data_IF_092844736344
#
_entry.id   IF_092844736344
#
_cell.length_a   1.000
_cell.length_b   1.000
_cell.length_c   1.000
_cell.angle_alpha   90.00
_cell.angle_beta   90.00
_cell.angle_gamma   90.00
#
_symmetry.space_group_name_H-M   'P 1'
#
loop_
_entity.id
_entity.type
_entity.pdbx_description
1 polymer ?
#
# COMPACT_ATOMS: atom_id res chain seq x y z
N UNK A 1 -19.63 -12.16 13.08
CA UNK A 1 -18.13 -11.58 13.59
C UNK A 1 -18.37 -11.31 15.18
N UNK A 2 -17.93 -12.40 15.45
CA UNK A 2 -18.17 -12.93 16.95
C UNK A 2 -16.94 -12.21 17.79
N UNK A 3 -16.92 -11.65 19.00
CA UNK A 3 -15.79 -11.08 19.92
C UNK A 3 -14.90 -12.08 20.01
N UNK A 4 -14.63 -13.56 19.52
CA UNK A 4 -13.97 -14.42 19.84
C UNK A 4 -12.65 -14.28 18.66
N UNK A 5 -13.36 -13.65 17.80
CA UNK A 5 -12.46 -13.24 16.22
C UNK A 5 -11.39 -12.39 16.11
N UNK A 6 -12.05 -11.54 17.12
CA UNK A 6 -11.04 -9.98 17.76
C UNK A 6 -10.42 -10.62 18.39
N UNK A 7 -10.30 -11.48 19.56
CA UNK A 7 -9.41 -11.61 20.05
C UNK A 7 -8.14 -12.26 19.77
N UNK A 8 -8.45 -13.32 19.03
CA UNK A 8 -7.50 -13.92 18.02
C UNK A 8 -6.63 -12.99 16.67
N UNK A 9 -7.08 -12.18 16.56
CA UNK A 9 -6.49 -11.66 15.72
C UNK A 9 -5.74 -10.40 16.48
N UNK A 10 -5.98 -10.03 18.15
CA UNK A 10 -5.45 -9.43 18.68
C UNK A 10 -4.03 -10.12 19.00
N UNK A 11 -3.94 -11.17 19.60
CA UNK A 11 -3.17 -11.73 20.15
C UNK A 11 -1.97 -11.90 18.99
N UNK A 12 -2.54 -12.48 17.81
CA UNK A 12 -1.29 -12.47 16.96
C UNK A 12 -1.12 -11.17 16.48
N UNK A 13 -1.34 -10.09 16.59
CA UNK A 13 -1.01 -9.22 16.36
C UNK A 13 -0.20 -8.59 17.40
N UNK A 14 -0.46 -9.21 18.98
CA UNK A 14 1.03 -8.55 19.80
C UNK A 14 2.26 -8.97 19.62
N UNK A 15 2.01 -10.94 19.49
CA UNK A 15 3.34 -11.44 19.03
C UNK A 15 3.88 -11.38 17.95
N UNK A 16 3.31 -10.56 16.75
CA UNK A 16 3.71 -10.11 15.55
C UNK A 16 4.98 -8.47 15.91
N UNK A 17 4.34 -7.77 16.62
CA UNK A 17 4.76 -6.76 17.15
C UNK A 17 5.96 -6.67 18.34
N UNK A 18 6.00 -7.30 19.37
CA UNK A 18 7.37 -7.78 20.04
C UNK A 18 8.24 -8.41 19.11
N UNK A 19 7.99 -9.05 17.97
CA UNK A 19 8.77 -10.26 16.70
C UNK A 19 9.73 -8.47 16.34
N UNK A 20 8.96 -7.57 16.01
CA UNK A 20 9.75 -6.27 15.21
C UNK A 20 10.33 -5.57 16.17
N UNK A 21 9.66 -5.40 17.41
CA UNK A 21 10.58 -4.50 18.15
C UNK A 21 11.78 -5.65 19.11
N UNK A 22 12.05 -6.66 19.01
CA UNK A 22 13.36 -7.08 18.90
C UNK A 22 14.10 -6.63 18.37
N UNK A 23 14.11 -6.62 17.23
CA UNK A 23 15.06 -5.88 15.99
C UNK A 23 15.84 -4.83 16.66
N UNK A 24 17.41 -4.82 16.42
CA UNK A 24 17.74 -3.66 16.50
C UNK A 24 17.10 -2.45 16.17
N UNK A 25 17.14 -1.46 17.16
CA UNK A 25 16.79 -0.11 16.74
C UNK A 25 18.00 0.53 15.72
N UNK A 26 17.13 1.32 15.08
CA UNK A 26 18.78 2.21 14.03
C UNK A 26 18.76 3.25 14.91
N UNK A 27 20.25 3.59 14.65
CA UNK A 27 21.28 5.08 15.24
C UNK A 27 20.05 6.08 14.25
N UNK A 28 20.51 7.53 15.31
CA UNK A 28 19.70 8.47 14.10
C UNK A 28 20.24 8.78 12.33
N UNK A 29 21.66 8.41 12.70
CA UNK A 29 22.79 8.40 11.11
C UNK A 29 21.77 7.66 10.00
N UNK A 30 21.35 5.94 11.00
CA UNK A 30 21.10 5.13 9.94
C UNK A 30 19.56 5.66 9.70
N UNK A 31 18.63 6.02 10.75
CA UNK A 31 17.32 6.84 10.35
C UNK A 31 16.89 7.76 9.70
N UNK A 32 18.23 8.80 9.72
CA UNK A 32 18.24 9.50 8.27
C UNK A 32 18.54 9.13 7.09
N UNK A 33 19.56 8.16 6.55
CA UNK A 33 19.89 7.64 5.60
C UNK A 33 19.07 6.93 4.99
N UNK A 34 17.94 6.44 6.36
CA UNK A 34 16.70 5.34 6.16
C UNK A 34 15.81 6.13 5.27
N UNK A 35 15.43 7.34 5.87
CA UNK A 35 14.49 8.78 5.30
C UNK A 35 14.76 8.91 4.22
N UNK A 36 16.07 9.58 3.64
CA UNK A 36 16.57 10.23 2.71
C UNK A 36 16.53 9.05 1.30
N UNK A 37 16.82 7.67 2.04
CA UNK A 37 16.58 6.53 0.96
C UNK A 37 15.10 6.56 0.47
N UNK A 38 14.04 6.42 1.04
CA UNK A 38 12.31 6.70 1.06
C UNK A 38 12.60 7.76 0.14
N UNK A 39 12.37 8.89 0.13
CA UNK A 39 12.84 9.89 -0.20
C UNK A 39 12.81 10.50 -1.89
N UNK A 40 14.67 9.92 -1.74
CA UNK A 40 14.67 9.53 -2.90
C UNK A 40 14.19 8.79 -3.93
N UNK A 41 13.73 7.90 -3.63
CA UNK A 41 12.98 6.85 -4.25
C UNK A 41 11.29 7.36 -4.69
N UNK A 42 11.24 8.32 -3.89
CA UNK A 42 9.53 8.78 -3.99
C UNK A 42 9.50 9.77 -4.85
N UNK A 43 10.93 10.93 -4.95
CA UNK A 43 11.38 11.76 -5.79
C UNK A 43 11.41 11.07 -7.74
N UNK A 44 12.27 9.87 -7.20
CA UNK A 44 11.90 9.29 -8.76
C UNK A 44 10.96 9.08 -9.01
N UNK A 45 10.44 8.04 -8.31
CA UNK A 45 8.51 7.57 -8.64
C UNK A 45 7.67 8.88 -9.22
N UNK A 46 7.41 9.92 -8.67
CA UNK A 46 7.29 11.25 -8.79
C UNK A 46 7.81 11.45 -10.43
N UNK A 47 8.69 11.30 -10.69
CA UNK A 47 9.56 12.20 -11.43
C UNK A 47 9.27 11.46 -13.19
N UNK A 48 9.32 9.97 -13.08
CA UNK A 48 8.76 9.06 -13.77
C UNK A 48 7.18 8.80 -14.25
N UNK A 49 6.33 9.03 -12.93
CA UNK A 49 5.09 9.00 -13.43
C UNK A 49 4.74 10.34 -14.04
N UNK A 50 5.35 11.91 -13.97
CA UNK A 50 5.49 12.90 -14.73
C UNK A 50 5.65 12.42 -16.18
N UNK A 51 6.42 11.92 -16.39
CA UNK A 51 7.25 11.66 -18.00
C UNK A 51 6.65 10.61 -18.60
N UNK A 52 5.88 9.72 -17.96
CA UNK A 52 5.15 8.24 -19.01
C UNK A 52 3.66 9.12 -18.85
N UNK A 53 3.29 8.25 -20.07
CA UNK A 53 1.70 8.45 -20.36
C UNK A 53 0.91 6.75 -20.45
N UNK A 54 -0.01 6.59 -19.60
CA UNK A 54 -0.34 5.31 -19.32
C UNK A 54 -0.20 4.19 -19.06
N UNK A 55 -0.05 3.06 -19.41
CA UNK A 55 0.07 1.83 -18.53
C UNK A 55 1.90 1.76 -19.37
N UNK A 56 2.46 2.39 -18.78
CA UNK A 56 3.93 2.04 -18.83
C UNK A 56 4.46 1.37 -17.71
N UNK A 57 5.61 0.18 -18.43
CA UNK A 57 6.14 -0.49 -16.89
C UNK A 57 7.13 0.03 -16.63
N UNK A 58 7.72 1.00 -16.64
CA UNK A 58 9.03 1.68 -15.88
C UNK A 58 8.24 2.16 -14.35
N UNK A 59 6.61 3.24 -14.97
CA UNK A 59 5.98 3.55 -14.10
C UNK A 59 5.56 2.43 -12.85
N UNK A 60 4.71 1.39 -13.29
CA UNK A 60 4.65 0.71 -12.22
C UNK A 60 6.19 0.07 -11.43
N UNK A 61 7.22 0.02 -12.05
CA UNK A 61 8.29 -0.28 -11.41
C UNK A 61 8.64 0.28 -10.55
N UNK A 62 8.97 1.49 -10.82
CA UNK A 62 8.87 2.23 -9.85
C UNK A 62 7.90 2.96 -8.93
N UNK A 63 6.85 2.55 -9.17
CA UNK A 63 6.01 2.28 -7.94
C UNK A 63 6.76 1.42 -6.56
N UNK A 64 6.68 -0.17 -7.58
CA UNK A 64 7.10 -1.16 -6.81
C UNK A 64 8.21 -0.55 -5.88
N UNK A 65 9.04 -0.14 -6.54
CA UNK A 65 10.26 0.18 -5.63
C UNK A 65 10.28 0.62 -4.50
N UNK A 66 9.43 1.84 -4.85
CA UNK A 66 8.75 2.74 -3.84
C UNK A 66 8.22 2.05 -2.31
N UNK A 67 7.06 1.47 -2.82
CA UNK A 67 6.60 0.78 -2.00
C UNK A 67 7.48 -0.61 -0.89
N UNK A 68 8.16 -1.93 -1.85
CA UNK A 68 9.62 -2.38 -1.53
C UNK A 68 10.42 -1.10 -0.65
N UNK A 69 10.77 -0.12 -0.68
CA UNK A 69 11.47 0.97 0.11
C UNK A 69 10.80 1.41 1.61
N UNK A 70 9.62 1.68 1.44
CA UNK A 70 9.09 2.28 2.27
C UNK A 70 8.69 1.06 3.17
N UNK A 71 8.42 -0.33 2.94
CA UNK A 71 8.10 -1.24 3.68
C UNK A 71 9.60 -1.79 4.14
N UNK A 72 11.11 -1.82 3.99
CA UNK A 72 11.99 -1.80 4.26
C UNK A 72 11.94 -0.97 5.92
N UNK A 73 11.41 0.68 5.38
CA UNK A 73 11.85 1.36 6.22
C UNK A 73 10.81 1.26 7.08
N UNK A 74 9.73 1.10 7.56
CA UNK A 74 9.05 0.54 8.08
C UNK A 74 9.39 -0.68 9.63
N UNK A 75 9.39 -2.23 8.63
CA UNK A 75 10.16 -2.83 9.32
C UNK A 75 11.54 -2.29 10.14
N UNK A 76 12.43 -1.74 9.72
CA UNK A 76 13.40 -1.40 10.61
C UNK A 76 13.09 0.34 11.39
N UNK A 77 12.13 0.23 11.44
CA UNK A 77 11.29 1.68 12.53
C UNK A 77 10.06 1.36 12.84
N UNK A 78 9.71 -0.02 13.67
CA UNK A 78 8.49 -0.53 14.42
C UNK A 78 8.30 0.15 15.58
N UNK A 79 7.23 1.09 15.66
CA UNK A 79 6.98 1.80 16.67
C UNK A 79 5.36 0.74 17.24
N UNK A 80 4.72 1.08 18.58
CA UNK A 80 3.95 0.84 19.28
C UNK A 80 3.03 1.97 19.92
N UNK A 81 1.76 1.55 19.96
CA UNK A 81 1.09 2.82 19.83
C UNK A 81 0.56 2.92 22.03
N UNK A 82 0.74 4.04 21.84
CA UNK A 82 0.93 4.09 23.99
C UNK A 82 -0.51 3.72 23.95
N UNK A 83 -0.45 2.97 25.23
CA UNK A 83 -1.44 2.55 25.97
C UNK A 83 -2.02 3.78 26.52
N UNK A 84 -3.46 3.88 26.62
CA UNK A 84 -4.23 5.37 27.21
C UNK A 84 -4.74 6.25 26.03
N UNK A 85 -3.81 6.57 25.04
CA UNK A 85 -4.68 7.32 23.87
C UNK A 85 -5.26 6.79 23.33
N UNK A 86 -6.01 8.26 23.02
CA UNK A 86 -6.87 8.16 21.83
C UNK A 86 -6.91 7.55 20.71
N UNK A 87 -7.87 6.90 19.91
CA UNK A 87 -7.20 5.99 18.70
C UNK A 87 -6.79 7.08 17.72
N UNK A 88 -7.99 8.06 17.60
CA UNK A 88 -7.36 9.16 16.98
C UNK A 88 -5.70 9.53 16.73
N UNK A 89 -5.50 10.30 18.18
CA UNK A 89 -4.33 10.34 18.48
C UNK A 89 -2.86 9.35 18.26
N UNK A 90 -3.51 8.05 18.79
CA UNK A 90 -2.82 7.05 17.82
C UNK A 90 -2.11 7.37 16.45
N UNK A 91 -3.10 7.49 15.80
CA UNK A 91 -3.15 7.66 14.44
C UNK A 91 -2.09 9.18 13.79
N UNK A 92 -2.48 10.34 14.60
CA UNK A 92 -1.72 11.24 14.56
C UNK A 92 -0.12 11.30 14.62
N UNK A 93 -0.11 10.84 15.42
CA UNK A 93 1.25 10.13 15.97
C UNK A 93 1.70 9.34 14.89
N UNK A 94 1.42 8.01 14.30
CA UNK A 94 1.67 7.44 13.18
C UNK A 94 1.93 8.92 11.77
N UNK A 95 0.92 9.78 11.41
CA UNK A 95 0.93 10.45 10.45
C UNK A 95 2.27 11.30 10.76
N UNK A 96 2.71 12.05 11.53
CA UNK A 96 3.53 12.96 12.13
C UNK A 96 5.23 11.96 11.85
N UNK A 97 5.36 10.61 12.29
CA UNK A 97 6.13 9.45 11.54
C UNK A 97 6.15 9.65 10.35
N UNK A 98 5.13 9.32 9.18
CA UNK A 98 5.28 8.77 7.65
C UNK A 98 5.25 10.27 6.98
N UNK A 99 4.89 11.53 7.51
CA UNK A 99 4.98 13.41 7.07
C UNK A 99 6.63 13.11 6.38
N UNK A 100 7.40 12.69 7.07
CA UNK A 100 8.65 12.68 6.65
C UNK A 100 9.46 12.02 5.15
N UNK A 101 8.26 11.36 5.33
CA UNK A 101 8.63 10.79 3.86
C UNK A 101 8.15 10.81 2.20
N UNK A 102 7.46 11.94 2.67
CA UNK A 102 7.25 12.95 1.48
C UNK A 102 6.31 11.97 0.61
N UNK A 103 5.69 10.55 0.79
CA UNK A 103 4.72 9.87 0.07
C UNK A 103 3.42 10.09 -0.23
N UNK A 104 2.83 10.47 -0.70
CA UNK A 104 1.04 11.68 -0.26
C UNK A 104 0.24 10.83 -0.45
N UNK A 105 0.25 9.34 -1.36
CA UNK A 105 -0.95 8.50 -1.38
C UNK A 105 -0.64 8.04 0.36
N UNK A 106 0.41 7.48 1.01
CA UNK A 106 -0.02 7.33 2.17
C UNK A 106 -0.25 8.25 3.59
N UNK A 107 0.57 9.61 3.50
CA UNK A 107 -0.17 10.71 4.24
C UNK A 107 -1.21 10.84 4.12
N UNK A 108 -2.20 10.72 3.20
CA UNK A 108 -3.31 11.09 2.84
C UNK A 108 -4.30 9.92 3.35
N UNK A 109 -3.60 8.61 3.18
CA UNK A 109 -4.19 7.15 3.61
C UNK A 109 -4.32 7.56 5.28
N UNK A 110 -3.36 7.55 5.99
CA UNK A 110 -3.09 7.72 7.46
C UNK A 110 -3.87 9.24 7.75
N UNK A 111 -3.97 10.32 6.84
CA UNK A 111 -4.79 10.93 7.33
C UNK A 111 -6.49 11.22 7.55
N UNK A 112 -7.21 10.08 6.50
CA UNK A 112 -8.19 9.42 6.55
C UNK A 112 -8.23 8.40 7.43
N UNK A 113 -7.47 7.68 8.42
CA UNK A 113 -7.47 7.39 9.81
C UNK A 113 -7.60 7.96 10.80
N UNK A 114 -7.15 9.37 10.75
CA UNK A 114 -7.35 10.49 12.37
C UNK A 114 -8.99 10.52 11.76
N UNK A 115 -9.32 10.80 10.77
CA UNK A 115 -10.34 11.63 11.01
C UNK A 115 -11.56 10.60 10.75
N UNK A 116 -11.43 8.88 10.17
CA UNK A 116 -12.29 7.80 10.74
C UNK A 116 -12.21 7.74 12.10
N UNK A 117 -11.37 7.98 13.22
CA UNK A 117 -10.95 7.48 14.60
C UNK A 117 -11.50 8.70 15.26
N UNK A 118 -11.54 9.47 15.09
CA UNK A 118 -12.21 11.33 15.61
C UNK A 118 -13.71 11.25 15.23
N UNK A 119 -14.52 10.62 14.43
CA UNK A 119 -15.36 10.53 13.88
C UNK A 119 -16.40 9.29 14.90
N UNK A 120 -15.45 8.29 14.82
CA UNK A 120 -16.13 7.52 15.60
C UNK A 120 -16.01 7.44 17.29
N UNK A 121 -15.23 8.14 17.51
CA UNK A 121 -15.43 9.15 18.90
C UNK A 121 -16.28 9.83 19.24
N UNK A 122 -16.68 10.32 18.38
CA UNK A 122 -17.96 11.29 18.37
C UNK A 122 -19.41 11.20 18.08
N UNK A 123 -19.21 9.63 17.91
CA UNK A 123 -20.59 8.34 17.93
C UNK A 123 -20.72 8.41 16.23
N UNK A 124 -20.38 9.22 15.69
CA UNK A 124 -20.76 8.64 13.81
C UNK A 124 -20.49 7.15 13.23
N UNK A 125 -21.73 6.73 13.33
CA UNK A 125 -21.91 5.35 13.01
C UNK A 125 -21.86 5.14 11.74
N UNK A 126 -21.31 5.32 10.49
CA UNK A 126 -21.33 5.17 8.81
C UNK A 126 -19.91 5.18 8.32
N UNK A 127 -19.11 5.35 9.53
CA UNK A 127 -17.08 5.02 9.04
C UNK A 127 -17.17 3.89 9.68
N UNK A 128 -17.02 2.74 8.59
CA UNK A 128 -16.84 1.02 8.77
C UNK A 128 -15.49 1.77 9.05
N UNK A 129 -14.96 0.91 10.55
CA UNK A 129 -13.16 0.78 11.20
C UNK A 129 -12.88 -0.37 10.02
N UNK A 130 -11.35 0.44 9.12
CA UNK A 130 -10.98 -0.84 9.14
C UNK A 130 -10.17 -1.10 10.01
N UNK A 131 -10.08 -2.33 10.42
CA UNK A 131 -9.35 -3.23 11.41
C UNK A 131 -9.60 -3.15 12.66
N UNK A 132 -9.62 -3.54 14.05
CA UNK A 132 -9.00 -3.17 14.98
C UNK A 132 -7.61 -4.21 15.69
N UNK A 133 -7.11 -3.40 15.97
CA UNK A 133 -5.65 -3.42 16.23
C UNK A 133 -4.27 -2.38 16.08
N UNK A 134 -2.98 -2.97 16.49
CA UNK A 134 -2.05 -1.71 16.19
C UNK A 134 -1.87 -0.93 14.88
N UNK A 135 -1.76 0.37 14.99
CA UNK A 135 -1.98 1.30 14.06
C UNK A 135 -1.08 1.09 13.06
N UNK A 136 0.31 0.38 13.47
CA UNK A 136 1.47 -0.01 12.49
C UNK A 136 1.31 -0.81 12.06
N UNK A 137 0.51 -1.99 12.87
CA UNK A 137 0.12 -3.20 11.59
C UNK A 137 -0.94 -2.97 10.76
N UNK A 138 -1.82 -2.25 11.22
CA UNK A 138 -2.89 -2.01 10.17
C UNK A 138 -2.04 -0.98 8.80
N UNK A 139 -0.87 -0.40 9.53
CA UNK A 139 -0.27 0.46 8.21
C UNK A 139 0.42 -0.32 7.26
N UNK A 140 1.35 -0.97 7.89
CA UNK A 140 2.10 -2.53 7.35
C UNK A 140 0.94 -3.22 6.72
N UNK A 141 -0.15 -3.24 6.78
CA UNK A 141 -1.00 -4.60 5.73
C UNK A 141 -1.18 -3.35 4.73
N UNK A 142 -1.60 -2.14 4.83
CA UNK A 142 -2.34 -0.69 3.69
C UNK A 142 -0.99 -1.52 2.58
N UNK A 143 0.25 -0.80 3.50
CA UNK A 143 1.51 -1.08 2.75
C UNK A 143 1.79 -1.94 1.87
N UNK A 144 1.72 -3.10 2.58
CA UNK A 144 1.82 -4.47 1.73
C UNK A 144 1.40 -4.95 0.61
N UNK A 145 -0.46 -4.50 0.89
CA UNK A 145 -1.63 -4.37 -0.25
C UNK A 145 -1.01 -3.23 -1.42
N UNK A 146 -0.30 -2.50 -0.96
CA UNK A 146 -0.07 -1.47 -1.98
C UNK A 146 1.32 -1.88 -3.49
N UNK A 147 2.09 -2.72 -1.97
CA UNK A 147 3.47 -3.26 -3.04
C UNK A 147 3.00 -4.56 -3.74
N UNK A 148 1.72 -5.54 -3.57
CA UNK A 148 1.12 -6.66 -4.24
C UNK A 148 0.47 -5.76 -5.40
N UNK A 149 -0.28 -4.35 -5.26
CA UNK A 149 -0.83 -4.16 -6.07
C UNK A 149 0.22 -3.66 -7.10
N UNK A 150 1.19 -2.64 -7.03
CA UNK A 150 2.19 -2.49 -7.77
C UNK A 150 3.07 -3.50 -8.86
N UNK A 151 3.11 -4.71 -7.86
CA UNK A 151 3.59 -5.58 -8.86
C UNK A 151 2.41 -6.72 -9.82
N UNK A 152 1.41 -6.37 -9.37
CA UNK A 152 -0.11 -6.72 -10.33
C UNK A 152 0.59 -6.69 -11.38
N UNK A 153 0.26 -4.72 -11.20
CA UNK A 153 0.19 -4.39 -12.61
C UNK A 153 1.42 -4.03 -13.51
N UNK A 154 2.28 -4.23 -12.71
CA UNK A 154 4.00 -4.23 -13.34
C UNK A 154 3.97 -5.34 -14.40
N UNK A 155 3.16 -6.72 -13.39
CA UNK A 155 3.16 -7.91 -14.35
C UNK A 155 2.50 -8.24 -15.73
N UNK A 156 1.20 -7.17 -15.82
CA UNK A 156 0.49 -6.53 -16.52
C UNK A 156 1.03 -5.85 -17.87
N UNK A 157 1.74 -4.41 -16.86
CA UNK A 157 2.40 -4.02 -18.17
C UNK A 157 3.21 -4.92 -19.02
N UNK A 158 4.61 -5.27 -18.10
CA UNK A 158 5.30 -6.29 -18.75
C UNK A 158 4.42 -7.02 -20.15
N UNK A 159 3.57 -7.44 -19.52
CA UNK A 159 2.87 -9.09 -20.98
C UNK A 159 2.09 -7.92 -21.60
N UNK A 160 1.34 -6.89 -21.17
CA UNK A 160 1.05 -5.66 -22.62
C UNK A 160 1.93 -5.73 -23.69
N UNK A 161 2.97 -4.72 -22.76
CA UNK A 161 3.95 -4.67 -23.76
C UNK A 161 5.00 -5.81 -24.69
N UNK A 162 5.09 -7.52 -24.09
CA UNK A 162 5.45 -8.02 -24.89
C UNK A 162 4.33 -8.68 -25.59
N UNK A 163 2.49 -8.46 -25.57
CA UNK A 163 2.03 -8.55 -26.71
C UNK A 163 1.82 -7.89 -27.38
N UNK A 164 1.95 -6.52 -27.39
CA UNK A 164 2.04 -5.35 -28.69
C UNK A 164 0.99 -4.19 -28.12
N UNK A 165 0.53 -4.29 -27.11
CA UNK A 165 -0.94 -3.91 -26.53
C UNK A 165 -0.29 -2.29 -26.34
N UNK A 166 0.89 -1.88 -25.81
CA UNK A 166 1.14 -0.60 -25.34
C UNK A 166 1.65 0.37 -26.60
N UNK A 167 0.73 0.87 -27.13
CA UNK A 167 1.09 2.02 -27.98
C UNK A 167 1.60 3.32 -27.69
N UNK A 168 2.86 3.12 -27.83
CA UNK A 168 3.77 4.67 -27.74
C UNK A 168 3.18 5.87 -28.36
N UNK A 169 2.48 6.42 -27.73
CA UNK A 169 1.80 7.57 -28.30
C UNK A 169 0.87 8.34 -29.03
N UNK A 170 0.65 7.44 -29.97
CA UNK A 170 -0.19 7.61 -31.31
C UNK A 170 -1.51 6.83 -31.23
N UNK A 171 -2.46 7.70 -30.40
CA UNK A 171 -3.96 6.91 -30.07
C UNK A 171 -4.65 6.29 -31.08
N UNK A 172 -4.51 4.47 -31.34
CA UNK A 172 -5.70 4.03 -31.92
C UNK A 172 -6.79 3.44 -30.65
N UNK A 173 -7.85 2.96 -31.15
CA UNK A 173 -8.55 2.21 -30.08
C UNK A 173 -8.19 0.99 -29.40
N UNK A 174 -7.16 1.20 -28.24
CA UNK A 174 -7.10 0.22 -27.50
C UNK A 174 -8.16 -1.18 -27.23
N UNK A 175 -9.45 -0.21 -26.96
CA UNK A 175 -10.95 -0.86 -26.89
C UNK A 175 -10.81 -2.51 -27.66
N UNK A 176 -10.42 -2.45 -28.87
CA UNK A 176 -10.94 -3.04 -29.53
C UNK A 176 -10.28 -4.40 -29.56
N UNK A 177 -8.93 -4.41 -29.47
CA UNK A 177 -7.99 -5.53 -29.59
C UNK A 177 -8.38 -6.33 -27.73
N UNK A 178 -8.19 -5.09 -26.77
CA UNK A 178 -8.79 -5.70 -25.66
C UNK A 178 -9.79 -6.37 -25.50
N UNK A 179 -10.50 -6.49 -25.97
CA UNK A 179 -11.92 -6.69 -26.17
C UNK A 179 -11.85 -8.39 -26.99
N UNK A 180 -11.70 -8.40 -28.25
CA UNK A 180 -10.69 -9.21 -28.68
C UNK A 180 -9.87 -10.42 -27.63
N UNK A 181 -9.02 -10.42 -26.92
CA UNK A 181 -8.32 -11.01 -26.54
C UNK A 181 -8.91 -11.71 -25.18
N UNK A 182 -9.94 -10.88 -24.52
CA UNK A 182 -10.93 -10.77 -23.19
C UNK A 182 -11.60 -11.94 -23.92
N UNK A 183 -12.26 -12.34 -25.16
CA UNK A 183 -13.23 -13.12 -25.82
C UNK A 183 -12.37 -14.40 -26.09
N UNK A 184 -11.11 -13.71 -26.43
CA UNK A 184 -10.65 -15.64 -26.82
C UNK A 184 -10.00 -15.93 -25.46
N UNK A 185 -10.13 -15.17 -24.54
CA UNK A 185 -9.75 -16.15 -23.17
C UNK A 185 -10.97 -16.50 -22.50
N UNK A 186 -12.19 -15.88 -22.80
CA UNK A 186 -13.30 -16.69 -21.96
C UNK A 186 -13.87 -17.73 -22.85
N UNK A 187 -13.58 -17.74 -24.75
CA UNK A 187 -13.94 -18.95 -25.11
C UNK A 187 -13.01 -19.90 -25.21
N UNK A 188 -12.09 -20.37 -24.60
CA UNK A 188 -10.75 -21.26 -24.63
C UNK A 188 -10.95 -21.52 -22.88
N UNK A 189 -11.88 -21.20 -22.35
CA UNK A 189 -11.89 -21.86 -21.18
C UNK A 189 -12.93 -23.05 -21.11
N UNK A 190 -12.37 -24.01 -21.49
CA UNK A 190 -13.64 -25.49 -21.77
C UNK A 190 -14.88 -25.67 -20.50
N UNK A 191 -15.00 -25.06 -19.46
CA UNK A 191 -15.62 -25.26 -18.02
C UNK A 191 -16.71 -24.39 -18.11
N UNK A 192 -17.00 -23.92 -19.34
CA UNK A 192 -18.72 -23.11 -19.04
C UNK A 192 -19.74 -23.57 -19.90
N UNK A 193 -19.48 -24.60 -20.65
CA UNK A 193 -20.41 -25.21 -21.66
C UNK A 193 -20.75 -26.27 -20.50
N UNK A 194 -21.62 -26.03 -20.08
CA UNK A 194 -22.97 -26.35 -19.19
C UNK A 194 -24.00 -26.41 -17.51
N UNK A 195 -24.91 -25.72 -18.18
CA UNK A 195 -25.73 -25.56 -17.16
C UNK A 195 -27.12 -24.90 -18.21
#
# INVERSE_FOLDING_TARGET
MTDEDDDLACDNGERRMQRLERQRAPTRSELAQLTDEVRRVVANEQTVIAQTSGADSARYQAQLETWRTIQRYMHKTPFRDRAGLKRSDQWRSVLDRVRALNQLELIDWVALQVEVASNRERGIPDMRPRKNGHAFLVMLEYINNRKRKALALLKWALEAEREGFITSGTGGPISERLQEHFKAAADSNPGNQRL
#
